data_IF_701287517111
#
_entry.id   IF_701287517111
#
_cell.length_a   1.000
_cell.length_b   1.000
_cell.length_c   1.000
_cell.angle_alpha   90.00
_cell.angle_beta   90.00
_cell.angle_gamma   90.00
#
_symmetry.space_group_name_H-M   'P 1'
#
loop_
_entity.id
_entity.type
_entity.pdbx_description
1 polymer ?
#
# COMPACT_ATOMS: atom_id res chain seq x y z
N UNK A 1 -70.55 -36.41 -3.24
CA UNK A 1 -69.29 -36.96 -3.82
C UNK A 1 -68.23 -36.88 -3.57
N UNK A 2 -67.15 -37.54 -3.64
CA UNK A 2 -65.84 -38.04 -2.66
C UNK A 2 -65.20 -37.29 -3.06
N UNK A 3 -64.56 -36.18 -1.52
CA UNK A 3 -63.25 -36.07 -1.66
C UNK A 3 -62.08 -37.03 -1.36
N UNK A 4 -61.58 -36.91 -2.82
CA UNK A 4 -60.35 -38.10 -2.42
C UNK A 4 -59.07 -37.08 -2.03
N UNK A 5 -58.99 -37.08 -0.81
CA UNK A 5 -57.88 -37.36 0.37
C UNK A 5 -56.82 -38.15 0.34
N UNK A 6 -55.63 -38.31 0.08
CA UNK A 6 -54.45 -38.77 -0.05
C UNK A 6 -54.11 -39.46 1.14
N UNK A 7 -53.92 -40.52 1.36
CA UNK A 7 -53.45 -41.61 2.62
C UNK A 7 -52.85 -41.15 3.57
N UNK A 8 -51.48 -39.95 3.25
CA UNK A 8 -50.94 -39.24 4.29
C UNK A 8 -52.01 -37.91 4.56
N UNK A 9 -52.38 -37.65 5.50
CA UNK A 9 -52.84 -36.25 5.79
C UNK A 9 -52.38 -34.92 6.15
N UNK A 10 -51.11 -34.96 5.11
CA UNK A 10 -50.13 -33.75 4.94
C UNK A 10 -50.73 -33.22 3.43
N UNK A 11 -51.40 -31.85 3.61
CA UNK A 11 -51.92 -30.87 2.61
C UNK A 11 -50.07 -30.53 2.68
N UNK A 12 -50.13 -30.67 1.31
CA UNK A 12 -48.02 -30.08 0.76
C UNK A 12 -47.73 -28.53 1.05
N UNK A 13 -48.06 -27.92 2.41
CA UNK A 13 -47.43 -27.26 2.40
C UNK A 13 -45.82 -27.06 2.83
N UNK A 14 -45.24 -28.13 1.84
CA UNK A 14 -43.69 -28.02 1.86
C UNK A 14 -43.00 -27.21 0.58
N UNK A 15 -43.50 -25.72 1.21
CA UNK A 15 -42.57 -24.51 -0.01
C UNK A 15 -43.04 -23.49 0.95
N UNK A 16 -42.26 -23.55 1.73
CA UNK A 16 -42.20 -22.40 3.10
C UNK A 16 -40.20 -22.68 3.21
N UNK A 17 -39.89 -23.10 2.37
CA UNK A 17 -38.51 -22.82 2.44
C UNK A 17 -37.80 -21.73 0.41
N UNK A 18 -39.61 -21.61 0.02
CA UNK A 18 -39.47 -20.40 -0.74
C UNK A 18 -39.90 -19.16 -0.37
N UNK A 19 -38.98 -18.15 -0.67
CA UNK A 19 -39.03 -16.82 -0.71
C UNK A 19 -40.55 -16.00 -0.64
N UNK A 20 -41.20 -16.07 0.15
CA UNK A 20 -42.58 -15.43 -0.14
C UNK A 20 -42.27 -13.90 -0.12
N UNK A 21 -42.71 -13.69 -1.37
CA UNK A 21 -42.70 -12.32 -1.52
C UNK A 21 -44.09 -11.52 -1.02
N UNK A 22 -43.52 -10.64 0.16
CA UNK A 22 -44.93 -10.10 0.31
C UNK A 22 -45.44 -9.02 -0.53
N UNK A 23 -46.55 -9.68 -0.68
CA UNK A 23 -47.12 -8.48 -1.98
C UNK A 23 -47.42 -6.78 -1.33
N UNK A 24 -48.10 -7.12 0.29
CA UNK A 24 -47.91 -5.72 1.00
C UNK A 24 -47.10 -4.53 0.54
N UNK A 25 -46.07 -5.45 0.86
CA UNK A 25 -44.78 -4.39 0.65
C UNK A 25 -44.54 -3.67 -0.77
N UNK A 26 -44.40 -5.34 -1.44
CA UNK A 26 -44.44 -4.49 -2.58
C UNK A 26 -45.26 -3.56 -3.26
N UNK A 27 -46.54 -3.56 -2.92
CA UNK A 27 -47.39 -2.67 -3.44
C UNK A 27 -47.78 -0.68 -2.48
N UNK A 28 -46.95 -1.43 -1.44
CA UNK A 28 -46.64 0.17 -0.65
C UNK A 28 -45.09 0.47 -1.52
N UNK A 29 -44.08 -0.21 -1.87
CA UNK A 29 -42.70 0.59 -2.18
C UNK A 29 -43.03 0.69 -3.91
N UNK A 30 -44.05 0.46 -4.97
CA UNK A 30 -44.82 0.80 -5.59
C UNK A 30 -45.75 2.08 -5.80
N UNK A 31 -46.32 2.41 -4.76
CA UNK A 31 -47.40 3.33 -4.45
C UNK A 31 -45.99 4.50 -4.23
N UNK A 32 -45.26 4.17 -3.19
CA UNK A 32 -43.96 5.37 -2.70
C UNK A 32 -43.03 5.52 -4.01
N UNK A 33 -43.08 4.84 -5.46
CA UNK A 33 -42.28 5.15 -6.36
C UNK A 33 -43.29 5.83 -7.32
N UNK A 34 -44.81 5.39 -7.24
CA UNK A 34 -45.80 6.69 -8.57
C UNK A 34 -45.76 7.83 -7.64
N UNK A 35 -45.54 7.83 -6.21
CA UNK A 35 -45.82 9.45 -5.78
C UNK A 35 -44.71 10.17 -5.73
N UNK A 36 -43.14 9.15 -5.78
CA UNK A 36 -41.87 10.00 -5.94
C UNK A 36 -41.87 10.55 -7.52
N UNK A 37 -42.24 9.63 -8.48
CA UNK A 37 -42.34 9.71 -10.01
C UNK A 37 -43.39 11.25 -9.94
N UNK A 38 -44.52 11.45 -9.58
CA UNK A 38 -45.27 12.06 -9.72
C UNK A 38 -45.24 13.39 -9.14
N UNK A 39 -44.18 13.46 -8.03
CA UNK A 39 -43.93 14.59 -7.24
C UNK A 39 -42.62 15.27 -8.08
N UNK A 40 -41.63 14.51 -9.19
CA UNK A 40 -40.76 14.80 -9.79
C UNK A 40 -41.53 15.41 -11.10
N UNK A 41 -42.56 14.81 -11.38
CA UNK A 41 -43.18 15.30 -12.65
C UNK A 41 -43.74 16.86 -12.70
N UNK A 42 -44.25 17.30 -11.49
CA UNK A 42 -44.61 18.39 -11.09
C UNK A 42 -43.77 19.39 -10.74
N UNK A 43 -42.29 19.00 -10.24
CA UNK A 43 -41.56 19.72 -10.04
C UNK A 43 -40.53 19.91 -11.12
N UNK A 44 -40.73 19.45 -11.77
CA UNK A 44 -40.31 19.24 -13.59
C UNK A 44 -41.17 20.39 -14.08
N UNK A 45 -42.23 20.12 -14.15
CA UNK A 45 -43.63 21.43 -14.40
C UNK A 45 -43.02 22.84 -14.19
N UNK A 46 -42.88 22.65 -13.16
CA UNK A 46 -43.19 24.14 -12.19
C UNK A 46 -41.57 24.68 -12.90
N UNK A 47 -40.37 23.80 -12.64
CA UNK A 47 -39.34 24.71 -13.68
C UNK A 47 -39.20 24.88 -15.15
N UNK A 48 -40.26 24.05 -15.83
CA UNK A 48 -40.71 24.48 -17.27
C UNK A 48 -41.35 25.77 -16.89
N UNK A 49 -42.09 25.94 -16.21
CA UNK A 49 -43.02 27.25 -16.38
C UNK A 49 -41.94 28.24 -15.73
N UNK A 50 -40.84 28.16 -14.76
CA UNK A 50 -39.90 28.82 -14.33
C UNK A 50 -38.53 29.17 -15.23
N UNK A 51 -39.50 28.53 -16.71
CA UNK A 51 -37.97 28.58 -18.29
C UNK A 51 -36.90 27.66 -17.84
N UNK A 52 -36.70 27.25 -16.44
CA UNK A 52 -35.70 26.46 -16.35
C UNK A 52 -35.54 25.09 -16.69
N UNK A 53 -34.15 24.46 -17.45
CA UNK A 53 -34.67 23.06 -18.32
C UNK A 53 -34.67 21.80 -16.96
N UNK A 54 -35.64 20.90 -17.36
CA UNK A 54 -36.19 19.93 -16.58
C UNK A 54 -34.69 19.10 -15.78
N UNK A 55 -35.21 18.68 -14.46
CA UNK A 55 -33.88 17.43 -13.97
C UNK A 55 -34.08 16.33 -14.60
N UNK A 56 -33.19 15.76 -14.99
CA UNK A 56 -32.96 14.14 -15.77
C UNK A 56 -33.04 13.17 -14.27
N UNK A 57 -32.49 13.56 -13.35
CA UNK A 57 -32.22 12.40 -12.29
C UNK A 57 -32.89 12.84 -10.87
N UNK A 58 -32.64 11.96 -9.74
CA UNK A 58 -33.16 12.04 -8.29
C UNK A 58 -32.46 12.91 -8.22
N UNK A 59 -33.26 13.88 -6.97
CA UNK A 59 -32.92 15.05 -6.24
C UNK A 59 -31.82 14.64 -4.99
N UNK A 60 -30.21 14.46 -5.10
CA UNK A 60 -29.48 13.60 -4.09
C UNK A 60 -29.43 15.27 -3.08
N UNK A 61 -30.43 14.96 -1.78
CA UNK A 61 -30.44 16.50 -0.84
C UNK A 61 -28.83 16.26 -0.38
N UNK A 62 -27.95 16.37 -1.24
CA UNK A 62 -26.71 16.40 -0.54
C UNK A 62 -26.31 17.97 0.13
N UNK A 63 -25.67 17.77 0.88
CA UNK A 63 -25.76 18.80 2.00
C UNK A 63 -25.33 20.22 1.48
N UNK A 64 -25.48 21.59 1.40
CA UNK A 64 -25.24 22.63 0.42
C UNK A 64 -23.61 22.94 0.87
N UNK A 65 -22.66 22.82 0.10
CA UNK A 65 -20.99 22.50 0.07
C UNK A 65 -20.71 24.04 1.02
N UNK A 66 -20.26 23.70 2.25
CA UNK A 66 -20.34 24.46 3.23
C UNK A 66 -18.54 24.87 3.13
N UNK A 67 -17.71 23.87 2.91
CA UNK A 67 -16.28 24.44 2.99
C UNK A 67 -15.78 24.80 1.61
N UNK A 68 -14.48 25.56 1.92
CA UNK A 68 -13.79 25.36 0.57
C UNK A 68 -12.98 24.37 0.29
N UNK A 69 -12.66 24.41 -1.06
CA UNK A 69 -11.61 22.75 -1.35
C UNK A 69 -10.30 22.89 -0.40
N UNK A 70 -9.80 22.28 0.41
CA UNK A 70 -9.11 21.23 1.18
C UNK A 70 -8.30 21.00 0.28
N UNK A 71 -6.64 21.27 0.47
CA UNK A 71 -5.64 20.26 0.03
C UNK A 71 -5.68 18.95 0.52
N UNK A 72 -5.53 18.34 -0.28
CA UNK A 72 -5.35 16.46 0.28
C UNK A 72 -3.91 16.46 1.15
N UNK A 73 -4.18 16.11 2.80
CA UNK A 73 -3.41 15.92 3.61
C UNK A 73 -2.60 14.32 3.10
N UNK A 74 -3.33 13.55 2.67
CA UNK A 74 -2.55 12.09 2.67
C UNK A 74 -2.41 11.65 1.13
N UNK A 75 -1.61 10.76 0.76
CA UNK A 75 -1.50 10.04 -0.61
C UNK A 75 -2.50 9.37 -0.91
N UNK A 76 -2.75 9.61 -2.47
CA UNK A 76 -4.03 8.59 -2.82
C UNK A 76 -3.44 7.00 -3.11
N UNK A 77 -2.19 6.88 -2.82
CA UNK A 77 -1.62 5.76 -2.97
C UNK A 77 -2.50 4.49 -3.99
N UNK A 78 -1.63 5.58 -5.12
CA UNK A 78 -2.34 4.94 -6.55
C UNK A 78 -1.41 3.70 -6.59
N UNK A 79 -0.22 3.27 -6.01
CA UNK A 79 1.11 2.19 -6.23
C UNK A 79 0.44 1.51 -5.58
N UNK A 80 -0.50 1.01 -4.80
CA UNK A 80 -1.08 -0.33 -4.33
C UNK A 80 -1.21 -1.15 -4.88
N UNK A 81 -1.79 -1.04 -5.43
CA UNK A 81 -2.15 -2.32 -6.87
C UNK A 81 -1.34 -2.63 -8.17
N UNK A 82 0.24 -1.82 -8.03
CA UNK A 82 1.03 -2.08 -9.03
C UNK A 82 1.88 -3.62 -8.91
N UNK A 83 1.75 -3.99 -10.12
CA UNK A 83 2.20 -5.39 -10.50
C UNK A 83 1.41 -6.80 -9.10
N UNK A 84 0.02 -6.44 -8.95
CA UNK A 84 -0.51 -7.26 -8.04
C UNK A 84 -1.71 -7.60 -9.07
N UNK A 85 -2.22 -8.90 -9.21
CA UNK A 85 -3.23 -9.56 -9.79
C UNK A 85 -4.22 -9.84 -8.45
N UNK A 86 -5.59 -9.12 -8.87
CA UNK A 86 -7.05 -9.11 -7.47
C UNK A 86 -7.73 -10.02 -8.47
N UNK A 87 -8.45 -10.99 -7.59
CA UNK A 87 -9.51 -11.74 -7.85
C UNK A 87 -10.65 -10.55 -7.95
N UNK A 88 -11.41 -10.85 -9.00
CA UNK A 88 -12.52 -10.24 -8.78
C UNK A 88 -13.98 -10.87 -8.38
N UNK A 89 -14.32 -9.90 -6.83
CA UNK A 89 -14.74 -10.99 -5.99
C UNK A 89 -16.18 -10.18 -6.32
N UNK A 90 -16.47 -9.31 -7.01
CA UNK A 90 -18.23 -8.67 -7.38
C UNK A 90 -18.04 -8.40 -9.01
N UNK A 91 -19.23 -9.68 -9.73
CA UNK A 91 -19.81 -9.73 -10.44
C UNK A 91 -20.47 -8.56 -11.48
N UNK A 92 -21.01 -7.62 -10.50
CA UNK A 92 -21.92 -6.36 -10.65
C UNK A 92 -20.73 -5.49 -11.43
N UNK A 93 -19.89 -5.00 -11.64
CA UNK A 93 -18.71 -4.29 -12.29
C UNK A 93 -18.69 -3.12 -11.94
N UNK A 94 -19.59 -2.73 -10.41
CA UNK A 94 -19.33 -1.63 -9.71
C UNK A 94 -19.30 -1.53 -7.96
N UNK A 95 -18.12 -1.64 -7.09
CA UNK A 95 -18.09 -1.77 -6.02
C UNK A 95 -16.89 -2.43 -5.03
N UNK A 96 -16.56 -2.28 -4.18
CA UNK A 96 -15.06 -2.62 -3.92
C UNK A 96 -14.86 -4.23 -4.30
N UNK A 97 -13.62 -4.80 -4.57
CA UNK A 97 -13.26 -6.10 -5.16
C UNK A 97 -13.03 -6.33 -6.83
N UNK A 98 -13.31 -5.17 -7.46
CA UNK A 98 -13.39 -4.88 -8.73
C UNK A 98 -11.35 -4.65 -9.00
N UNK A 99 -10.82 -4.81 -9.82
CA UNK A 99 -9.63 -4.35 -10.32
C UNK A 99 -9.82 -2.63 -11.10
N UNK A 100 -9.49 -2.13 -9.74
CA UNK A 100 -9.06 -0.39 -10.02
C UNK A 100 -9.08 0.19 -8.96
N UNK A 101 -9.30 1.44 -9.04
CA UNK A 101 -9.16 2.86 -7.97
C UNK A 101 -10.96 2.56 -7.67
N UNK A 102 -10.72 2.46 -6.71
CA UNK A 102 -12.41 2.72 -5.61
C UNK A 102 -12.37 3.72 -4.62
N UNK A 103 -13.65 4.51 -5.33
CA UNK A 103 -14.43 5.82 -4.49
C UNK A 103 -15.64 5.29 -3.74
N UNK A 104 -15.07 5.57 -2.33
CA UNK A 104 -15.54 5.07 -1.50
C UNK A 104 -17.04 6.26 -0.47
N UNK A 105 -17.21 7.51 -1.68
CA UNK A 105 -18.35 8.29 -0.99
C UNK A 105 -19.15 8.30 -2.40
N UNK A 106 -18.51 7.84 -3.65
CA UNK A 106 -19.36 7.88 -4.80
C UNK A 106 -19.93 6.39 -4.61
N UNK A 107 -19.71 5.33 -4.61
CA UNK A 107 -19.58 3.75 -4.40
C UNK A 107 -19.03 3.46 -5.85
N UNK A 108 -18.10 4.18 -6.89
CA UNK A 108 -17.65 3.83 -8.03
C UNK A 108 -16.36 3.32 -8.35
N UNK A 109 -16.09 2.58 -9.17
CA UNK A 109 -14.80 2.20 -9.54
C UNK A 109 -13.93 2.73 -10.53
N UNK A 110 -12.68 3.05 -10.72
CA UNK A 110 -11.96 3.50 -11.83
C UNK A 110 -11.04 2.67 -12.74
N UNK A 111 -10.74 1.99 -13.73
CA UNK A 111 -10.02 1.52 -14.20
C UNK A 111 -8.72 2.30 -14.41
N UNK A 112 -8.64 3.67 -14.52
CA UNK A 112 -7.63 4.31 -14.74
C UNK A 112 -7.56 5.37 -13.76
N UNK A 113 -5.93 6.01 -13.60
CA UNK A 113 -5.35 7.06 -12.45
C UNK A 113 -5.96 8.22 -12.77
N UNK A 114 -6.33 8.53 -14.10
CA UNK A 114 -6.49 10.15 -14.87
C UNK A 114 -8.01 10.17 -14.05
N UNK A 115 -8.68 9.15 -14.65
CA UNK A 115 -10.13 9.01 -14.82
C UNK A 115 -10.96 8.87 -12.64
N UNK A 116 -9.98 8.66 -12.11
CA UNK A 116 -9.83 8.30 -10.71
C UNK A 116 -9.94 10.31 -10.41
N UNK A 117 -8.49 11.08 -10.47
CA UNK A 117 -8.33 11.94 -10.18
C UNK A 117 -9.27 12.61 -11.08
N UNK A 118 -9.89 12.52 -12.07
CA UNK A 118 -10.83 14.07 -12.71
C UNK A 118 -12.12 13.59 -11.37
N UNK A 119 -12.60 12.56 -11.06
CA UNK A 119 -13.56 12.15 -10.38
C UNK A 119 -13.70 13.05 -9.21
N UNK A 120 -12.60 12.66 -8.59
CA UNK A 120 -12.33 13.17 -6.96
C UNK A 120 -12.08 14.84 -7.17
N UNK A 121 -11.68 15.49 -8.38
CA UNK A 121 -11.79 16.55 -8.42
C UNK A 121 -13.05 16.90 -8.97
N UNK A 122 -13.97 16.27 -9.18
CA UNK A 122 -15.26 16.48 -10.05
C UNK A 122 -16.25 16.97 -9.06
N UNK A 123 -16.88 18.37 -9.69
CA UNK A 123 -18.36 18.65 -8.78
C UNK A 123 -19.00 17.72 -7.84
N UNK A 124 -19.44 17.12 -8.33
CA UNK A 124 -20.29 15.49 -8.07
C UNK A 124 -19.36 14.94 -6.71
N UNK A 125 -18.36 14.81 -6.96
CA UNK A 125 -17.67 13.91 -5.50
C UNK A 125 -17.52 15.38 -4.70
N UNK A 126 -16.94 16.25 -4.38
CA UNK A 126 -16.69 17.65 -4.02
C UNK A 126 -17.90 17.58 -3.36
N UNK A 127 -19.24 18.07 -4.36
CA UNK A 127 -20.42 18.15 -3.39
C UNK A 127 -21.21 17.13 -2.29
N UNK A 128 -20.35 15.77 -2.91
CA UNK A 128 -20.93 15.11 -2.20
C UNK A 128 -19.88 14.40 -0.36
N UNK A 129 -18.82 14.86 -0.27
CA UNK A 129 -18.31 15.73 0.46
C UNK A 129 -18.58 17.06 1.69
N UNK A 130 -19.50 17.96 0.51
CA UNK A 130 -19.66 19.07 1.42
C UNK A 130 -18.37 20.31 1.14
N UNK A 131 -18.23 20.19 -0.35
CA UNK A 131 -16.75 20.97 -0.39
C UNK A 131 -17.32 21.81 -1.61
N UNK A 132 -16.72 23.09 -2.01
CA UNK A 132 -16.58 23.47 -3.15
C UNK A 132 -15.43 23.58 -3.80
N UNK A 133 -15.56 24.19 -5.44
CA UNK A 133 -14.19 24.13 -6.14
C UNK A 133 -13.61 24.76 -6.16
N UNK A 134 -13.93 26.21 -5.19
CA UNK A 134 -13.15 27.10 -5.09
C UNK A 134 -12.39 27.15 -4.05
N UNK A 135 -11.13 27.48 -4.21
CA UNK A 135 -10.04 27.39 -3.42
C UNK A 135 -9.72 29.08 -2.57
N UNK A 136 -9.42 28.83 -1.92
CA UNK A 136 -9.16 29.89 -0.64
C UNK A 136 -7.69 31.37 -1.36
N UNK A 137 -8.17 32.08 -1.71
CA UNK A 137 -6.70 33.04 -1.30
C UNK A 137 -5.51 33.10 -0.62
N UNK A 138 -4.41 32.85 -1.55
CA UNK A 138 -3.03 32.38 -0.54
C UNK A 138 -2.65 33.79 -0.11
N UNK A 139 -2.44 33.94 1.44
CA UNK A 139 -1.54 35.29 2.06
C UNK A 139 -0.77 35.62 1.82
N UNK A 140 -0.07 36.81 1.30
CA UNK A 140 1.72 37.10 1.70
C UNK A 140 2.60 36.46 3.04
N UNK A 141 2.27 36.30 4.00
CA UNK A 141 2.53 35.43 4.65
C UNK A 141 2.88 33.60 4.29
N UNK A 142 1.32 33.12 3.87
CA UNK A 142 1.56 31.65 3.22
C UNK A 142 2.64 31.75 2.51
N UNK A 143 2.10 32.35 1.02
CA UNK A 143 3.98 32.63 0.41
C UNK A 143 5.01 32.51 0.89
N UNK A 144 5.48 33.29 1.51
CA UNK A 144 6.59 33.54 2.29
C UNK A 144 7.10 32.20 3.14
N UNK A 145 6.24 31.47 4.05
CA UNK A 145 6.08 30.58 4.80
C UNK A 145 6.57 29.17 3.49
N UNK A 146 5.88 29.16 2.64
CA UNK A 146 5.77 27.87 1.71
C UNK A 146 7.21 28.37 0.66
N UNK A 147 7.49 29.41 0.37
CA UNK A 147 9.36 29.62 -0.13
C UNK A 147 10.45 29.09 0.73
N UNK A 148 10.50 29.88 2.07
CA UNK A 148 11.29 29.21 2.82
C UNK A 148 10.97 27.40 3.07
N UNK A 149 10.30 26.89 3.29
CA UNK A 149 9.92 25.25 2.98
C UNK A 149 10.48 25.03 1.61
N UNK A 150 10.60 25.34 0.89
CA UNK A 150 10.90 24.77 -0.80
C UNK A 150 12.37 25.34 -0.71
N UNK A 151 12.88 26.42 0.09
CA UNK A 151 14.31 26.46 -0.41
C UNK A 151 15.18 25.38 0.68
N UNK A 152 14.31 24.89 2.08
CA UNK A 152 14.82 24.49 2.95
C UNK A 152 15.00 22.66 2.06
N UNK A 153 14.01 22.34 1.99
CA UNK A 153 13.71 21.07 0.97
C UNK A 153 14.80 21.34 -0.45
N UNK A 154 15.03 22.02 -0.88
CA UNK A 154 15.89 22.09 -2.27
C UNK A 154 17.57 22.45 -1.65
N UNK A 155 17.55 23.22 -0.39
CA UNK A 155 19.14 22.76 0.26
C UNK A 155 19.15 21.58 0.63
N UNK A 156 18.13 20.36 1.09
CA UNK A 156 18.50 19.17 2.00
C UNK A 156 18.90 17.99 0.23
N UNK A 157 17.75 18.25 -0.80
CA UNK A 157 17.92 17.93 -1.90
C UNK A 157 19.61 18.14 -2.53
N UNK A 158 19.79 19.19 -2.65
CA UNK A 158 21.58 19.55 -2.99
C UNK A 158 21.95 19.25 -1.92
N UNK A 159 22.16 19.23 -1.09
CA UNK A 159 23.14 18.83 -0.50
C UNK A 159 23.16 17.03 -0.01
N UNK A 160 22.00 16.37 -0.21
CA UNK A 160 22.04 15.04 -0.36
C UNK A 160 22.21 14.76 -2.29
N UNK A 161 22.48 15.87 -2.74
CA UNK A 161 23.39 15.39 -4.30
C UNK A 161 24.90 15.81 -4.19
N UNK A 162 25.11 16.84 -3.00
CA UNK A 162 26.50 16.92 -2.99
C UNK A 162 26.93 15.77 -2.11
N UNK A 163 27.04 14.81 -2.49
CA UNK A 163 27.49 13.91 -1.35
C UNK A 163 29.25 14.07 -1.35
N UNK A 164 29.94 14.84 -0.34
CA UNK A 164 31.26 14.81 -0.31
C UNK A 164 31.93 14.02 -0.94
N UNK A 165 32.88 13.81 -2.36
CA UNK A 165 33.33 12.50 -2.91
C UNK A 165 34.56 12.71 -1.66
N UNK A 166 35.24 13.51 -0.87
CA UNK A 166 36.38 13.40 -0.10
C UNK A 166 36.14 12.69 1.00
N UNK A 167 34.28 12.57 1.57
CA UNK A 167 34.31 12.20 2.73
C UNK A 167 34.20 10.40 2.42
N UNK A 168 33.40 10.20 0.98
CA UNK A 168 33.87 9.00 1.10
C UNK A 168 34.56 8.30 0.39
N UNK A 169 35.82 9.38 -0.57
CA UNK A 169 36.56 8.26 -0.15
C UNK A 169 38.13 8.63 0.62
N UNK A 170 37.44 9.09 2.16
CA UNK A 170 37.69 8.49 3.19
C UNK A 170 37.41 7.45 4.22
N UNK A 171 36.12 7.34 3.96
CA UNK A 171 35.44 6.10 4.43
C UNK A 171 35.85 5.00 3.74
N UNK A 172 36.18 5.27 2.78
CA UNK A 172 36.77 3.75 2.03
C UNK A 172 38.34 3.67 1.86
N UNK A 173 38.89 4.40 2.38
CA UNK A 173 40.62 4.51 2.80
C UNK A 173 41.01 4.06 4.13
N UNK A 174 39.72 4.39 5.17
CA UNK A 174 39.45 4.06 6.19
C UNK A 174 38.86 2.44 6.31
N UNK A 175 38.35 1.97 6.00
CA UNK A 175 37.86 0.59 5.64
C UNK A 175 38.61 -0.05 4.95
N UNK A 176 39.46 0.12 4.20
CA UNK A 176 40.85 -0.82 3.42
C UNK A 176 41.78 -0.43 4.54
N UNK A 177 41.93 0.78 5.07
CA UNK A 177 43.21 0.56 6.14
C UNK A 177 42.31 -0.31 7.43
N UNK A 178 41.69 -0.54 7.86
CA UNK A 178 41.06 -1.60 8.81
C UNK A 178 41.58 -3.08 8.64
N UNK A 179 40.60 -3.05 6.84
CA UNK A 179 40.64 -4.04 6.59
C UNK A 179 42.69 -5.06 6.45
N UNK A 180 43.48 -4.23 6.07
CA UNK A 180 44.61 -3.86 6.22
C UNK A 180 45.56 -4.40 7.25
N UNK A 181 44.22 -4.01 8.84
CA UNK A 181 44.83 -4.44 10.00
C UNK A 181 44.70 -5.67 10.46
N UNK A 182 43.28 -5.28 10.16
CA UNK A 182 42.70 -7.37 10.78
C UNK A 182 43.58 -8.40 9.89
N UNK A 183 43.71 -8.45 8.50
CA UNK A 183 44.53 -9.37 8.00
C UNK A 183 46.10 -9.21 8.50
N UNK A 184 46.76 -8.26 9.03
CA UNK A 184 47.89 -8.22 9.39
C UNK A 184 48.06 -8.88 11.08
N UNK A 185 46.73 -8.38 12.06
CA UNK A 185 47.00 -8.98 13.07
C UNK A 185 46.11 -10.34 13.19
N UNK A 186 45.11 -11.03 11.87
CA UNK A 186 45.34 -12.17 11.91
C UNK A 186 46.79 -13.34 11.95
N UNK A 187 47.55 -12.72 10.79
CA UNK A 187 48.77 -13.39 10.08
C UNK A 187 49.51 -13.08 11.03
N UNK A 188 49.46 -12.07 12.10
CA UNK A 188 50.59 -12.49 13.32
C UNK A 188 49.93 -13.53 14.45
N UNK A 189 48.49 -13.73 15.08
CA UNK A 189 47.89 -14.40 15.75
C UNK A 189 48.35 -15.58 14.70
N UNK A 190 48.16 -15.79 13.84
CA UNK A 190 48.39 -17.54 13.22
C UNK A 190 50.03 -17.83 12.90
N UNK A 191 51.03 -16.88 12.81
CA UNK A 191 52.51 -17.18 13.06
C UNK A 191 52.87 -17.26 14.72
N UNK A 192 51.84 -16.28 15.63
CA UNK A 192 51.85 -17.28 17.14
C UNK A 192 51.55 -18.18 17.47
N UNK A 193 50.49 -18.65 17.39
CA UNK A 193 49.83 -19.94 16.90
C UNK A 193 50.86 -20.74 16.26
N UNK A 194 51.32 -20.88 15.25
CA UNK A 194 51.85 -21.86 14.87
C UNK A 194 53.72 -22.16 15.57
N UNK A 195 54.45 -20.69 16.06
CA UNK A 195 55.30 -21.08 16.99
C UNK A 195 54.88 -21.60 17.78
N UNK A 196 53.88 -21.89 18.83
CA UNK A 196 53.18 -22.15 19.71
C UNK A 196 53.00 -23.65 19.72
N UNK A 197 52.62 -23.83 18.82
CA UNK A 197 52.39 -25.21 18.07
C UNK A 197 53.38 -26.01 17.97
N UNK A 198 54.92 -24.88 17.23
CA UNK A 198 55.87 -25.68 16.74
C UNK A 198 56.91 -25.81 18.38
N UNK A 199 56.79 -24.74 19.33
CA UNK A 199 57.50 -25.17 20.64
C UNK A 199 56.72 -25.67 21.14
N UNK A 200 55.59 -26.13 21.30
CA UNK A 200 55.18 -27.74 21.49
C UNK A 200 55.72 -29.36 21.06
N UNK A 201 55.47 -28.92 19.87
CA UNK A 201 56.02 -29.83 19.20
C UNK A 201 57.25 -30.06 19.15
N UNK A 202 58.48 -29.05 19.65
CA UNK A 202 60.17 -29.47 19.86
C UNK A 202 59.85 -29.74 21.41
N UNK A 203 58.62 -29.62 22.32
CA UNK A 203 58.59 -29.86 23.80
C UNK A 203 58.59 -31.77 23.48
N UNK A 204 57.81 -31.61 22.95
CA UNK A 204 57.16 -33.44 22.63
C UNK A 204 58.23 -33.82 21.42
N UNK A 205 59.49 -33.31 20.70
CA UNK A 205 60.63 -33.49 20.32
C UNK A 205 61.36 -34.08 20.87
N UNK A 206 61.57 -33.24 22.54
CA UNK A 206 62.84 -33.62 23.41
C UNK A 206 61.74 -35.30 24.40
N UNK A 207 60.97 -35.45 24.07
CA UNK A 207 60.78 -36.90 24.48
C UNK A 207 61.10 -37.59 23.33
N UNK A 208 60.78 -37.07 21.87
CA UNK A 208 61.33 -38.49 21.02
C UNK A 208 62.69 -38.29 20.53
N UNK A 209 63.37 -37.28 20.75
CA UNK A 209 64.83 -37.35 20.58
C UNK A 209 66.06 -38.38 21.09
N UNK A 210 64.90 -38.64 22.84
CA UNK A 210 65.98 -39.72 23.96
C UNK A 210 65.12 -40.55 23.32
N UNK A 211 63.83 -40.76 23.12
CA UNK A 211 63.40 -42.24 22.33
C UNK A 211 64.28 -42.94 21.09
N UNK A 212 64.24 -41.95 20.01
CA UNK A 212 65.01 -41.98 18.86
C UNK A 212 66.90 -42.10 19.28
N UNK A 213 67.06 -41.73 20.22
CA UNK A 213 68.40 -42.33 20.75
C UNK A 213 68.44 -43.37 21.26
N UNK A 214 68.19 -43.66 21.81
CA UNK A 214 67.33 -45.01 22.83
C UNK A 214 67.21 -46.61 21.80
N UNK A 215 66.65 -46.34 20.70
CA UNK A 215 66.47 -46.87 19.66
C UNK A 215 67.65 -47.13 18.19
N UNK A 216 68.51 -46.08 18.99
CA UNK A 216 70.38 -46.26 17.76
C UNK A 216 70.17 -45.64 16.49
N UNK A 217 68.45 -44.57 16.01
CA UNK A 217 68.67 -44.21 15.44
C UNK A 217 69.43 -42.67 14.63
N UNK A 218 70.85 -42.83 14.75
CA UNK A 218 71.78 -42.12 14.28
C UNK A 218 71.69 -41.71 12.72
N UNK A 219 71.38 -39.75 13.15
CA UNK A 219 71.45 -38.90 12.02
C UNK A 219 72.22 -39.78 10.31
N UNK A 220 70.69 -39.34 9.25
CA UNK A 220 71.00 -39.78 8.16
C UNK A 220 71.39 -38.21 7.48
N UNK A 221 72.29 -38.15 7.56
CA UNK A 221 72.97 -37.40 5.90
C UNK A 221 72.16 -36.12 5.87
N UNK A 222 73.34 -35.00 6.17
CA UNK A 222 73.28 -33.52 5.44
C UNK A 222 73.37 -34.22 3.86
N UNK A 223 72.75 -33.80 3.03
CA UNK A 223 72.93 -33.66 1.30
C UNK A 223 72.78 -32.75 1.14
N UNK A 224 73.29 -31.41 0.87
CA UNK A 224 73.51 -30.60 -0.33
C UNK A 224 72.14 -29.83 -1.42
N UNK A 225 71.49 -29.13 -1.28
CA UNK A 225 71.82 -27.82 -1.82
C UNK A 225 71.04 -26.57 -1.06
#
# INVERSE_FOLDING_TARGET
>A
MSGQGGAYGTKASDTDFRKKWDKEEYAEKAKKKDEEERDRMKENEERMKQGKKPRRGRKDDLPKPTELMKRREGSLDLDKNLNKTMVVQNTSGRGPGIPGFYCETCNRTYKDSTGYLDHINGRAHLRALGQTTRIERSTVEQVRARIAYLREKTKDASNAKSYDFEKRLAEIKEKEAAARAEKKAQKQAKREQARVELAKDTAMQQDDSDMMSMMGFSGFGTSKK
#
